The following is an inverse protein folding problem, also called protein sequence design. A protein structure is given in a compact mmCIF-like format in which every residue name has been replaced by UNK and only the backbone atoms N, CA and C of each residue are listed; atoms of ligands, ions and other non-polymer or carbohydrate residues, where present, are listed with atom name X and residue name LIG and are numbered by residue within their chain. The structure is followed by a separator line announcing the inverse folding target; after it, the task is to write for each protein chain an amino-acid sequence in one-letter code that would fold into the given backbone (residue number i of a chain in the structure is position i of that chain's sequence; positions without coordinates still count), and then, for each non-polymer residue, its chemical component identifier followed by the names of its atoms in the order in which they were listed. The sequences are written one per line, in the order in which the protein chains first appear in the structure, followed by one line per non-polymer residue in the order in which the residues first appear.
data_IF_647941696878
#
_entry.id   IF_647941696878
#
_cell.length_a   1.000
_cell.length_b   1.000
_cell.length_c   1.000
_cell.angle_alpha   90.00
_cell.angle_beta   90.00
_cell.angle_gamma   90.00
#
_symmetry.space_group_name_H-M   'P 1'
#
loop_
_entity.id
_entity.type
_entity.pdbx_description
1 polymer ?
#
# COMPACT_ATOMS: atom_id res chain seq x y z
N UNK A 1 -18.06 12.37 3.63
CA UNK A 1 -16.84 11.46 3.10
C UNK A 1 -17.75 10.65 1.55
N UNK A 2 -16.82 9.54 0.85
CA UNK A 2 -17.56 9.36 -0.10
C UNK A 2 -17.00 7.86 -0.63
N UNK A 3 -17.27 6.99 0.12
CA UNK A 3 -16.50 5.25 -0.11
C UNK A 3 -16.28 5.69 -1.79
N UNK A 4 -15.30 4.54 -1.68
CA UNK A 4 -14.59 4.63 -3.42
C UNK A 4 -15.23 3.43 -3.72
N UNK A 5 -16.17 2.60 -3.31
CA UNK A 5 -17.00 1.64 -3.85
C UNK A 5 -17.93 2.42 -4.56
N UNK A 6 -18.25 3.46 -4.34
CA UNK A 6 -19.40 4.50 -5.50
C UNK A 6 -18.69 4.84 -6.27
N UNK A 7 -17.55 4.78 -6.66
CA UNK A 7 -16.63 4.94 -7.64
C UNK A 7 -16.38 4.02 -8.67
N UNK A 8 -16.32 3.03 -7.95
CA UNK A 8 -16.26 1.48 -9.03
C UNK A 8 -16.39 1.66 -10.88
N UNK A 9 -17.56 1.99 -11.09
CA UNK A 9 -17.56 2.74 -12.06
C UNK A 9 -16.76 3.50 -13.08
N UNK A 10 -16.04 4.34 -12.47
CA UNK A 10 -14.55 5.11 -12.65
C UNK A 10 -13.45 4.23 -12.93
N UNK A 11 -13.38 3.80 -11.45
CA UNK A 11 -12.03 3.12 -10.82
C UNK A 11 -11.67 1.63 -12.16
N UNK A 12 -13.19 0.98 -12.48
CA UNK A 12 -12.85 -0.25 -13.28
C UNK A 12 -12.67 -1.26 -12.03
N UNK A 13 -12.79 -2.65 -12.27
CA UNK A 13 -13.05 -3.98 -12.17
C UNK A 13 -11.38 -4.53 -11.40
N UNK A 14 -10.59 -3.81 -11.52
CA UNK A 14 -9.06 -4.15 -10.80
C UNK A 14 -8.89 -4.26 -9.40
N UNK A 15 -9.95 -3.69 -8.87
CA UNK A 15 -9.50 -3.75 -7.40
C UNK A 15 -10.31 -4.31 -6.25
N UNK A 16 -9.62 -4.47 -5.23
CA UNK A 16 -10.60 -5.45 -4.20
C UNK A 16 -11.64 -4.50 -3.42
N UNK A 17 -12.26 -5.20 -2.24
CA UNK A 17 -13.17 -4.72 -1.86
C UNK A 17 -12.62 -5.04 -0.09
N UNK A 18 -13.09 -3.93 0.67
CA UNK A 18 -12.72 -3.94 1.95
C UNK A 18 -13.44 -3.18 3.20
N UNK A 19 -14.19 -4.53 3.79
CA UNK A 19 -15.20 -3.96 4.85
C UNK A 19 -14.30 -4.00 6.12
N UNK A 20 -13.42 -4.48 6.19
CA UNK A 20 -12.74 -4.10 7.65
C UNK A 20 -11.33 -4.05 7.82
N UNK A 21 -10.58 -4.03 9.13
CA UNK A 21 -9.52 -4.43 9.07
C UNK A 21 -9.32 -5.76 10.11
N UNK A 22 -8.76 -6.90 9.56
CA UNK A 22 -8.54 -8.11 10.38
C UNK A 22 -7.29 -8.19 11.17
N UNK A 23 -7.26 -8.52 12.21
CA UNK A 23 -5.77 -8.97 13.24
C UNK A 23 -5.77 -9.95 13.69
N UNK A 24 -4.67 -10.56 13.29
CA UNK A 24 -4.07 -12.04 13.70
C UNK A 24 -3.27 -12.64 14.84
N UNK A 25 -3.21 -12.31 15.68
CA UNK A 25 -1.93 -12.35 16.71
C UNK A 25 -1.13 -13.76 16.81
N UNK A 26 -0.14 -13.80 16.24
CA UNK A 26 0.55 -15.03 16.32
C UNK A 26 1.30 -15.12 17.18
N UNK A 27 1.62 -16.37 18.24
CA UNK A 27 2.96 -16.85 18.86
C UNK A 27 4.33 -18.24 18.17
N UNK A 28 4.80 -17.74 18.24
CA UNK A 28 5.82 -18.47 17.80
C UNK A 28 5.70 -19.81 18.60
N UNK A 29 5.52 -20.93 17.39
CA UNK A 29 5.57 -22.21 17.77
C UNK A 29 4.09 -22.84 18.23
N UNK A 30 3.52 -21.71 18.72
CA UNK A 30 1.91 -22.46 18.89
C UNK A 30 1.18 -22.47 17.79
N UNK A 31 -0.41 -23.04 17.71
CA UNK A 31 -1.11 -22.62 16.96
C UNK A 31 -1.93 -21.03 17.14
N UNK A 32 -2.32 -20.84 15.52
CA UNK A 32 -2.88 -19.62 16.46
C UNK A 32 -4.36 -19.83 17.35
N UNK A 33 -4.35 -18.97 18.10
CA UNK A 33 -5.29 -18.69 18.92
C UNK A 33 -6.53 -17.97 18.55
N UNK A 34 -8.07 -18.33 18.90
CA UNK A 34 -9.34 -17.99 17.72
C UNK A 34 -9.40 -16.07 18.84
N UNK A 35 -8.88 -16.54 20.26
CA UNK A 35 -9.37 -15.57 21.06
C UNK A 35 -8.42 -14.05 20.53
N UNK A 36 -7.44 -14.53 19.95
CA UNK A 36 -6.30 -13.47 19.40
C UNK A 36 -6.39 -12.97 17.83
N UNK A 37 -7.79 -12.74 17.51
CA UNK A 37 -8.72 -12.39 16.34
C UNK A 37 -9.20 -10.99 16.85
N UNK A 38 -8.60 -10.26 16.03
CA UNK A 38 -9.76 -8.95 15.90
C UNK A 38 -10.10 -8.27 14.35
N UNK A 39 -11.51 -8.28 14.52
CA UNK A 39 -11.90 -7.43 13.14
C UNK A 39 -12.74 -5.98 13.67
N UNK A 40 -11.99 -5.16 12.83
CA UNK A 40 -12.17 -3.39 12.94
C UNK A 40 -13.43 -3.30 11.50
N UNK A 41 -14.19 -3.17 11.97
CA UNK A 41 -15.49 -3.60 10.90
C UNK A 41 -15.57 -1.64 10.38
N UNK A 42 -15.29 -1.37 8.97
CA UNK A 42 -16.14 -0.50 8.51
C UNK A 42 -17.27 -0.34 8.02
N UNK A 43 -18.14 0.67 8.85
CA UNK A 43 -19.47 1.01 8.32
C UNK A 43 -20.06 0.56 7.24
N UNK A 44 -20.85 0.40 6.81
CA UNK A 44 -21.42 0.60 5.21
C UNK A 44 -22.20 2.15 5.01
N UNK A 45 -23.30 2.29 6.01
CA UNK A 45 -23.45 3.33 5.70
C UNK A 45 -22.71 4.78 6.88
N UNK A 46 -22.65 6.23 6.33
CA UNK A 46 -23.65 6.54 5.01
C UNK A 46 -23.24 6.64 3.66
N UNK A 47 -21.82 5.93 3.35
CA UNK A 47 -21.02 6.25 2.62
C UNK A 47 -20.34 5.01 1.98
N UNK A 48 -20.56 3.73 2.26
CA UNK A 48 -20.16 2.55 1.33
C UNK A 48 -18.84 1.97 1.81
N UNK A 49 -18.17 0.38 1.53
CA UNK A 49 -17.47 -0.21 2.26
C UNK A 49 -15.82 0.36 1.44
N UNK A 50 -14.92 0.22 1.80
CA UNK A 50 -13.67 0.93 1.30
C UNK A 50 -13.08 0.06 -0.03
N UNK A 51 -12.01 0.68 -0.81
CA UNK A 51 -11.51 -0.49 -1.78
C UNK A 51 -9.92 -0.68 -1.54
N UNK A 52 -9.65 -1.88 -1.82
CA UNK A 52 -8.46 -2.04 -1.89
C UNK A 52 -7.79 -1.59 -3.60
N UNK A 53 -6.78 -0.58 -3.43
CA UNK A 53 -6.65 0.01 -4.51
C UNK A 53 -5.75 -0.55 -5.13
N UNK A 54 -5.62 -1.06 -6.38
CA UNK A 54 -5.02 -1.71 -7.48
C UNK A 54 -4.00 -0.41 -7.84
N UNK A 55 -3.15 -0.30 -7.41
CA UNK A 55 -2.06 1.36 -7.40
C UNK A 55 -1.67 1.80 -9.15
N UNK A 56 -1.62 0.64 -9.64
CA UNK A 56 -1.19 0.75 -11.35
C UNK A 56 -2.36 1.31 -11.90
N UNK A 57 -3.51 1.16 -11.54
CA UNK A 57 -4.87 1.03 -12.36
C UNK A 57 -5.20 3.12 -11.46
N UNK A 58 -5.14 3.00 -10.58
CA UNK A 58 -5.84 4.19 -9.44
C UNK A 58 -4.39 5.47 -10.52
N UNK A 59 -3.62 4.93 -9.79
CA UNK A 59 -2.51 6.32 -10.40
C UNK A 59 -2.34 6.53 -11.82
N UNK A 60 -2.80 5.82 -12.59
CA UNK A 60 -2.90 6.51 -14.31
C UNK A 60 -4.21 6.62 -14.47
N UNK A 61 -5.37 6.73 -13.64
CA UNK A 61 -6.90 7.13 -13.70
C UNK A 61 -6.83 8.75 -13.17
N UNK A 62 -5.92 8.73 -12.03
CA UNK A 62 -5.51 9.96 -11.50
C UNK A 62 -5.02 10.60 -12.54
N UNK A 63 -3.97 10.25 -12.80
CA UNK A 63 -2.69 11.31 -13.99
C UNK A 63 -3.85 11.75 -15.36
N UNK A 64 -4.42 10.60 -15.61
CA UNK A 64 -5.78 10.67 -17.07
C UNK A 64 -6.45 11.90 -16.88
N UNK A 65 -6.77 11.67 -15.75
CA UNK A 65 -7.67 13.09 -15.18
C UNK A 65 -6.78 14.42 -14.98
N UNK A 66 -5.99 14.62 -14.50
CA UNK A 66 -5.40 15.62 -14.26
C UNK A 66 -5.07 15.88 -15.61
N UNK A 67 -4.59 15.52 -16.66
CA UNK A 67 -4.17 16.02 -18.08
C UNK A 67 -5.80 16.42 -19.01
N UNK A 68 -6.67 15.50 -18.67
CA UNK A 68 -8.30 16.25 -18.78
C UNK A 68 -8.60 17.49 -18.59
N UNK A 69 -8.25 17.72 -17.28
CA UNK A 69 -8.27 18.94 -16.96
C UNK A 69 -6.98 19.88 -17.15
N UNK A 70 -6.20 19.78 -18.39
CA UNK A 70 -5.46 20.65 -18.84
C UNK A 70 -3.98 20.48 -18.32
N UNK A 71 -3.98 19.67 -17.48
CA UNK A 71 -2.28 19.33 -16.79
C UNK A 71 -1.48 19.28 -17.86
N UNK A 72 -0.19 19.76 -18.23
CA UNK A 72 0.83 18.72 -18.76
C UNK A 72 1.73 18.03 -18.12
N UNK A 73 1.80 16.51 -18.80
CA UNK A 73 2.50 15.83 -18.04
C UNK A 73 3.65 15.27 -18.65
N UNK A 74 5.20 15.39 -17.97
CA UNK A 74 5.95 15.16 -19.06
C UNK A 74 6.56 13.77 -18.59
N UNK A 75 6.34 12.29 -18.49
CA UNK A 75 6.70 11.36 -18.24
C UNK A 75 8.22 10.77 -18.90
N UNK A 76 8.66 9.92 -18.10
CA UNK A 76 10.34 9.57 -18.14
C UNK A 76 11.43 10.77 -18.32
N UNK A 77 11.26 11.70 -17.35
CA UNK A 77 11.90 13.08 -17.31
C UNK A 77 12.59 13.32 -15.89
N UNK A 78 13.41 12.66 -15.23
CA UNK A 78 13.88 11.75 -14.19
C UNK A 78 14.14 13.62 -13.80
N UNK A 79 13.84 14.44 -12.74
CA UNK A 79 14.37 15.44 -11.91
C UNK A 79 15.68 14.98 -11.40
N UNK A 80 16.88 15.96 -11.53
CA UNK A 80 17.97 15.63 -10.84
C UNK A 80 18.55 17.00 -9.95
N UNK A 81 17.80 18.37 -10.16
CA UNK A 81 17.89 19.46 -9.26
C UNK A 81 17.28 20.44 -9.56
N UNK A 82 16.78 21.07 -8.22
CA UNK A 82 15.57 22.16 -8.45
C UNK A 82 16.52 23.56 -7.77
N UNK A 83 16.07 24.64 -8.38
CA UNK A 83 16.75 25.67 -7.79
C UNK A 83 15.71 26.82 -7.50
N UNK A 84 15.75 26.96 -5.64
CA UNK A 84 14.23 27.82 -5.73
C UNK A 84 15.17 29.52 -5.27
N UNK A 85 14.78 30.73 -6.47
CA UNK A 85 15.33 31.64 -6.06
C UNK A 85 14.33 32.43 -5.55
N UNK A 86 14.25 33.49 -5.24
CA UNK A 86 13.53 34.78 -4.89
C UNK A 86 11.69 34.34 -5.25
N UNK A 87 12.24 34.81 -6.43
CA UNK A 87 10.88 35.01 -7.12
C UNK A 87 10.52 33.71 -8.26
N UNK A 88 11.17 32.89 -8.74
CA UNK A 88 10.97 31.58 -9.49
C UNK A 88 11.78 30.48 -8.92
N UNK A 89 11.04 29.25 -9.15
CA UNK A 89 11.68 28.14 -9.39
C UNK A 89 12.29 27.46 -10.58
N UNK A 90 13.84 26.92 -10.63
CA UNK A 90 14.00 26.31 -12.11
C UNK A 90 14.45 24.59 -11.88
N UNK A 91 13.73 24.29 -12.63
CA UNK A 91 13.68 22.77 -12.24
C UNK A 91 14.71 22.06 -13.51
N UNK A 92 15.49 21.23 -13.03
CA UNK A 92 16.73 20.50 -13.88
C UNK A 92 16.20 19.36 -14.66
N UNK A 93 15.78 18.83 -15.40
CA UNK A 93 15.33 17.41 -15.95
C UNK A 93 17.05 16.48 -16.22
N UNK A 94 16.79 15.26 -16.26
CA UNK A 94 17.77 14.71 -16.47
C UNK A 94 18.70 14.76 -18.18
N UNK A 95 17.33 14.85 -18.83
CA UNK A 95 16.90 14.93 -20.21
C UNK A 95 16.32 16.18 -20.66
N UNK A 96 16.63 16.97 -21.88
CA UNK A 96 15.75 18.04 -21.85
C UNK A 96 15.68 19.28 -20.88
N UNK A 97 15.38 19.84 -21.87
CA UNK A 97 15.35 21.95 -21.32
C UNK A 97 14.73 22.01 -20.23
N UNK A 98 15.76 22.76 -18.96
CA UNK A 98 15.24 23.23 -17.87
C UNK A 98 13.76 24.16 -18.03
N UNK A 99 12.92 24.03 -16.49
CA UNK A 99 11.25 24.67 -16.74
C UNK A 99 11.09 25.45 -15.37
N UNK A 100 11.15 26.38 -15.83
CA UNK A 100 10.81 27.87 -15.18
C UNK A 100 9.51 27.54 -14.73
N UNK A 101 9.10 27.55 -12.99
CA UNK A 101 8.11 27.62 -12.70
C UNK A 101 7.70 29.11 -11.61
N UNK A 102 6.76 29.41 -10.85
CA UNK A 102 6.65 30.63 -9.94
C UNK A 102 6.63 29.84 -8.64
N UNK A 103 6.34 28.36 -8.29
CA UNK A 103 6.19 27.53 -7.66
C UNK A 103 6.41 26.06 -7.87
N UNK A 104 6.73 24.87 -6.79
CA UNK A 104 7.29 23.62 -6.93
C UNK A 104 6.29 22.57 -6.37
N UNK A 105 6.08 21.54 -6.64
CA UNK A 105 5.19 20.93 -5.45
C UNK A 105 5.97 19.93 -5.40
N UNK A 106 7.06 19.01 -4.81
CA UNK A 106 7.42 17.69 -4.85
C UNK A 106 6.64 16.22 -4.28
N UNK A 107 6.29 15.82 -5.22
CA UNK A 107 5.56 14.81 -5.09
C UNK A 107 5.98 13.11 -5.55
N UNK A 108 7.57 13.59 -5.23
CA UNK A 108 8.47 12.46 -5.65
C UNK A 108 8.42 11.57 -4.62
N UNK A 109 7.56 11.18 -3.39
CA UNK A 109 7.18 10.60 -2.63
C UNK A 109 8.77 10.05 -1.63
N UNK A 110 9.23 9.01 -1.44
CA UNK A 110 10.50 8.69 -0.67
C UNK A 110 12.05 9.06 -1.11
N UNK A 111 11.62 9.43 -2.66
CA UNK A 111 12.92 10.30 -3.14
C UNK A 111 12.84 11.57 -3.53
N UNK A 112 11.89 11.98 -2.66
CA UNK A 112 11.89 13.51 -2.22
C UNK A 112 12.83 14.53 -2.82
N UNK A 113 13.18 15.56 -3.62
CA UNK A 113 14.68 16.14 -4.18
C UNK A 113 14.42 17.12 -3.41
N UNK A 114 13.84 17.85 -3.11
CA UNK A 114 13.81 19.07 -2.39
C UNK A 114 14.14 18.93 -0.56
N UNK A 115 13.15 17.77 -0.14
CA UNK A 115 13.83 17.32 1.00
C UNK A 115 15.15 16.88 1.06
N UNK A 116 16.14 16.07 -0.28
CA UNK A 116 17.45 15.68 0.34
C UNK A 116 18.28 17.05 0.39
N UNK A 117 17.42 18.21 -0.82
CA UNK A 117 18.57 19.41 -0.85
C UNK A 117 18.74 20.30 0.02
N UNK A 118 17.57 20.25 0.91
CA UNK A 118 17.19 21.19 1.85
C UNK A 118 17.78 20.68 3.46
N UNK A 119 17.79 19.34 3.50
CA UNK A 119 18.06 18.94 4.16
C UNK A 119 16.83 18.23 5.53
N UNK A 120 16.13 18.34 5.02
CA UNK A 120 14.65 18.33 5.88
C UNK A 120 14.13 16.93 6.22
N UNK A 121 14.88 16.06 5.68
CA UNK A 121 14.68 14.77 6.44
C UNK A 121 15.32 14.31 7.39
N UNK A 122 14.83 14.21 8.81
CA UNK A 122 15.20 13.61 9.56
C UNK A 122 14.32 12.25 10.21
N UNK A 123 15.24 10.97 10.99
CA UNK A 123 14.92 9.78 10.80
C UNK A 123 14.89 9.43 12.12
N UNK A 124 14.85 10.27 13.01
CA UNK A 124 15.05 10.05 14.43
C UNK A 124 14.14 9.31 15.28
N UNK A 125 13.35 8.08 14.62
CA UNK A 125 12.44 7.94 15.17
C UNK A 125 12.10 6.54 15.94
N UNK A 126 10.96 6.52 16.09
CA UNK A 126 10.79 5.71 17.04
C UNK A 126 10.60 4.01 16.55
N UNK A 127 9.76 4.12 15.22
CA UNK A 127 9.98 3.34 14.41
C UNK A 127 10.86 3.09 14.25
N UNK A 128 11.34 1.69 13.95
CA UNK A 128 12.35 1.34 12.63
C UNK A 128 11.80 0.26 12.16
N UNK A 129 11.73 -0.19 10.84
CA UNK A 129 10.97 -1.24 10.26
C UNK A 129 11.89 -1.45 8.69
N UNK A 130 12.27 -2.60 8.42
CA UNK A 130 12.19 -2.92 7.01
C UNK A 130 11.15 -3.92 6.58
N UNK A 131 10.94 -4.22 5.07
CA UNK A 131 10.01 -4.69 4.37
C UNK A 131 10.50 -5.34 3.17
N UNK A 132 9.66 -6.74 3.16
CA UNK A 132 9.29 -7.20 1.55
C UNK A 132 8.31 -7.04 1.01
N UNK A 133 7.81 -6.96 0.17
CA UNK A 133 6.62 -7.18 -0.75
C UNK A 133 6.60 -7.31 -1.80
N UNK A 134 5.18 -7.92 -2.42
CA UNK A 134 5.15 -8.50 -4.04
C UNK A 134 3.28 -8.42 -3.97
N UNK A 135 3.71 -9.02 -5.67
CA UNK A 135 2.16 -9.37 -5.70
C UNK A 135 2.46 -10.64 -5.90
N UNK A 136 1.44 -11.87 -5.19
CA UNK A 136 1.25 -13.28 -5.68
C UNK A 136 -0.46 -13.64 -6.54
N UNK A 137 -0.07 -14.52 -6.86
CA UNK A 137 -1.54 -15.47 -7.34
C UNK A 137 -1.88 -16.60 -6.49
N UNK A 138 -3.08 -16.98 -6.56
CA UNK A 138 -3.44 -17.95 -5.85
C UNK A 138 -3.31 -17.96 -4.47
N UNK A 139 -3.33 -16.99 -3.77
CA UNK A 139 -3.36 -16.79 -2.57
C UNK A 139 -4.61 -17.12 -1.08
N UNK A 140 -4.43 -18.65 -0.91
CA UNK A 140 -5.72 -18.85 -0.16
C UNK A 140 -6.10 -17.98 0.74
N UNK A 141 -7.91 -17.70 0.43
CA UNK A 141 -8.25 -17.07 1.46
C UNK A 141 -7.93 -17.50 3.05
N UNK A 142 -8.20 -16.87 4.33
CA UNK A 142 -7.36 -17.36 5.28
C UNK A 142 -8.54 -18.61 6.07
N UNK A 143 -10.27 -18.17 5.86
CA UNK A 143 -10.86 -19.73 6.13
C UNK A 143 -10.25 -20.55 5.23
N UNK A 144 -9.96 -21.38 4.20
CA UNK A 144 -9.16 -22.06 3.11
C UNK A 144 -8.63 -21.96 3.80
N UNK A 145 -7.36 -21.36 4.04
CA UNK A 145 -6.00 -21.79 4.82
C UNK A 145 -5.79 -22.53 6.09
N UNK A 146 -7.19 -22.16 7.39
CA UNK A 146 -6.83 -22.29 8.51
C UNK A 146 -7.96 -23.49 8.72
N UNK A 147 -8.93 -24.26 7.75
CA UNK A 147 -10.28 -24.91 8.07
C UNK A 147 -11.13 -24.74 8.93
N UNK A 148 -11.36 -23.50 9.13
CA UNK A 148 -11.92 -22.73 10.42
C UNK A 148 -12.92 -21.65 10.12
N UNK A 149 -13.74 -21.31 9.35
CA UNK A 149 -14.85 -20.20 9.42
C UNK A 149 -15.76 -20.38 10.89
N UNK A 150 -16.17 -21.67 11.08
CA UNK A 150 -16.97 -22.01 12.35
C UNK A 150 -16.53 -21.38 13.45
N UNK A 151 -14.69 -21.22 13.84
CA UNK A 151 -14.25 -21.16 15.14
C UNK A 151 -13.87 -19.20 15.62
N UNK A 152 -14.21 -18.67 14.43
CA UNK A 152 -13.83 -16.96 14.67
C UNK A 152 -15.61 -16.70 14.16
N UNK A 153 -16.41 -16.34 15.37
CA UNK A 153 -17.58 -15.50 15.11
C UNK A 153 -17.20 -14.21 14.73
N UNK A 154 -17.50 -14.03 13.53
CA UNK A 154 -16.77 -12.67 12.49
C UNK A 154 -17.91 -12.45 11.79
N UNK A 155 -18.18 -11.10 11.84
CA UNK A 155 -19.14 -10.64 10.74
C UNK A 155 -18.74 -11.00 9.40
N UNK A 156 -17.81 -10.57 9.11
CA UNK A 156 -17.52 -10.76 7.62
C UNK A 156 -16.08 -12.00 7.88
N UNK A 157 -16.12 -12.65 6.63
CA UNK A 157 -15.07 -12.89 5.55
C UNK A 157 -13.62 -12.34 6.00
N UNK A 158 -12.83 -12.74 6.35
CA UNK A 158 -11.03 -12.16 6.44
C UNK A 158 -10.73 -11.87 5.19
N UNK A 159 -10.76 -12.58 4.71
CA UNK A 159 -10.43 -12.12 2.76
C UNK A 159 -11.23 -10.46 2.29
N UNK A 160 -12.59 -10.26 2.95
CA UNK A 160 -13.38 -9.09 2.74
C UNK A 160 -12.26 -7.84 3.16
N UNK A 161 -11.29 -8.08 3.99
CA UNK A 161 -11.06 -6.57 4.58
C UNK A 161 -9.39 -6.74 4.35
N UNK A 162 -8.84 -6.05 4.84
CA UNK A 162 -6.82 -5.64 4.93
C UNK A 162 -6.20 -6.47 6.50
N UNK A 163 -5.67 -8.20 6.09
CA UNK A 163 -5.85 -8.73 6.63
C UNK A 163 -4.65 -8.91 7.49
N UNK A 164 -3.50 -9.09 8.87
CA UNK A 164 -2.92 -8.47 9.33
C UNK A 164 -2.40 -9.55 10.42
N UNK A 165 -1.24 -10.35 10.15
CA UNK A 165 -0.74 -11.12 11.15
C UNK A 165 0.25 -10.38 11.59
N UNK A 166 0.01 -10.71 12.76
CA UNK A 166 0.76 -9.70 13.88
C UNK A 166 1.65 -11.07 14.63
N UNK A 167 3.20 -10.40 14.99
CA UNK A 167 3.68 -11.39 15.47
C UNK A 167 4.65 -10.58 16.54
N UNK A 168 6.02 -11.16 17.51
CA UNK A 168 6.87 -10.28 18.09
C UNK A 168 7.67 -9.49 16.76
N UNK A 169 7.90 -8.34 17.15
CA UNK A 169 9.32 -7.77 15.98
C UNK A 169 8.67 -7.75 14.52
N UNK A 170 7.39 -8.12 14.47
CA UNK A 170 6.75 -7.83 13.17
C UNK A 170 5.36 -7.79 12.54
N UNK A 171 5.29 -7.71 11.34
CA UNK A 171 3.54 -8.10 10.87
C UNK A 171 3.54 -8.46 9.39
N UNK A 172 2.64 -9.83 9.02
CA UNK A 172 2.57 -9.59 7.34
C UNK A 172 1.11 -9.40 7.14
N UNK A 173 1.26 -8.65 5.84
CA UNK A 173 -0.37 -8.03 5.10
C UNK A 173 -0.69 -9.10 4.24
N UNK A 174 -1.89 -9.19 4.50
CA UNK A 174 -2.75 -9.90 3.09
C UNK A 174 -3.85 -9.16 2.42
N UNK A 175 -3.65 -8.77 1.37
CA UNK A 175 -4.68 -7.63 0.84
C UNK A 175 -4.88 -8.44 -0.93
N UNK A 176 -6.33 -8.42 -0.97
CA UNK A 176 -6.37 -9.28 -2.62
C UNK A 176 -7.47 -8.37 -2.61
N UNK A 177 -6.98 -8.49 -4.27
CA UNK A 177 -7.63 -7.26 -5.47
C UNK A 177 -8.68 -8.31 -5.67
N UNK A 178 -9.06 -10.25 -6.00
CA UNK A 178 -9.52 -10.37 -5.88
C UNK A 178 -10.95 -11.20 -5.43
N UNK A 179 -11.06 -10.33 -4.17
CA UNK A 179 -11.82 -10.61 -3.03
C UNK A 179 -13.17 -10.26 -3.50
N UNK A 180 -13.39 -9.83 -4.96
CA UNK A 180 -14.93 -8.74 -4.83
C UNK A 180 -15.35 -9.79 -6.09
N UNK A 181 -16.62 -9.85 -6.54
CA UNK A 181 -17.15 -10.65 -7.82
C UNK A 181 -17.26 -10.20 -8.93
N UNK A 182 -17.48 -9.04 -8.99
CA UNK A 182 -16.94 -8.09 -10.23
C UNK A 182 -15.43 -8.01 -10.45
N UNK A 183 -14.60 -8.07 -9.51
CA UNK A 183 -13.24 -8.32 -9.82
C UNK A 183 -12.59 -9.36 -10.66
N UNK A 184 -11.69 -8.43 -11.59
CA UNK A 184 -10.88 -9.11 -13.11
C UNK A 184 -9.43 -9.23 -12.59
N UNK A 185 -9.10 -8.91 -11.74
CA UNK A 185 -7.38 -8.67 -11.02
C UNK A 185 -7.13 -9.88 -10.24
N UNK A 186 -6.16 -11.21 -10.77
CA UNK A 186 -6.29 -12.16 -9.71
C UNK A 186 -5.37 -11.95 -8.79
N UNK A 187 -4.63 -10.82 -8.83
CA UNK A 187 -3.35 -10.54 -7.97
C UNK A 187 -4.17 -10.47 -6.64
N UNK A 188 -3.22 -10.86 -5.32
CA UNK A 188 -3.58 -10.37 -4.10
C UNK A 188 -1.65 -9.48 -3.46
N UNK A 189 -2.06 -8.70 -2.60
CA UNK A 189 -0.79 -8.06 -2.48
C UNK A 189 -0.12 -8.96 -0.95
N UNK A 190 0.89 -9.02 -1.19
CA UNK A 190 1.51 -9.68 0.43
C UNK A 190 2.77 -9.12 0.59
N UNK A 191 2.84 -8.73 2.11
CA UNK A 191 4.33 -8.20 2.49
C UNK A 191 3.97 -8.01 4.24
N UNK A 192 5.45 -8.08 4.04
CA UNK A 192 6.05 -9.12 5.63
C UNK A 192 6.74 -7.54 6.02
N UNK A 193 6.41 -6.40 7.06
CA UNK A 193 7.26 -5.78 8.20
C UNK A 193 7.48 -6.44 9.45
N UNK A 194 9.57 -6.16 9.55
CA UNK A 194 10.14 -6.66 10.51
C UNK A 194 10.71 -5.34 11.26
N UNK A 195 11.17 -5.58 12.59
CA UNK A 195 11.71 -4.54 13.29
C UNK A 195 13.73 -5.09 12.85
N UNK A 196 14.05 -4.37 12.41
CA UNK A 196 15.99 -5.16 12.10
C UNK A 196 16.49 -4.82 13.59
N UNK A 197 16.29 -4.61 14.73
CA UNK A 197 16.57 -4.98 16.13
C UNK A 197 16.50 -6.28 16.66
N UNK A 198 15.35 -7.19 15.94
CA UNK A 198 14.85 -8.50 16.49
C UNK A 198 15.33 -9.40 15.31
N UNK A 199 14.89 -9.08 13.73
CA UNK A 199 14.96 -9.82 12.91
C UNK A 199 16.17 -8.65 11.85
N UNK A 200 17.20 -8.37 12.43
CA UNK A 200 18.40 -7.91 11.05
C UNK A 200 18.72 -8.43 10.00
N UNK A 201 18.47 -7.29 9.15
CA UNK A 201 18.87 -7.78 7.21
C UNK A 201 19.46 -9.11 7.41
N UNK A 202 19.34 -9.94 6.43
CA UNK A 202 20.07 -10.92 6.04
C UNK A 202 20.28 -11.13 4.52
N UNK A 203 21.32 -10.19 4.42
CA UNK A 203 22.00 -10.37 2.59
C UNK A 203 22.49 -11.65 2.42
N UNK A 204 22.90 -12.44 3.29
CA UNK A 204 23.05 -13.96 2.48
C UNK A 204 22.01 -14.85 2.19
N UNK A 205 20.54 -14.08 2.19
CA UNK A 205 19.40 -14.56 2.11
C UNK A 205 18.56 -13.60 1.16
N UNK A 206 17.69 -14.58 -0.19
CA UNK A 206 17.41 -13.43 -1.12
C UNK A 206 15.90 -13.65 -0.44
N UNK A 207 14.98 -12.08 -0.77
CA UNK A 207 13.62 -11.83 -0.07
C UNK A 207 12.65 -13.16 -0.17
N UNK A 208 12.66 -13.94 -1.12
CA UNK A 208 11.98 -15.10 -1.11
C UNK A 208 12.26 -16.07 -0.24
N UNK A 209 13.87 -16.61 0.01
CA UNK A 209 14.93 -17.42 1.00
C UNK A 209 13.94 -16.90 2.25
N UNK A 210 14.00 -15.32 2.51
CA UNK A 210 13.78 -15.37 4.01
C UNK A 210 12.39 -15.09 4.39
N UNK A 211 11.49 -15.13 2.99
CA UNK A 211 9.87 -15.12 3.41
C UNK A 211 9.20 -16.24 3.76
N UNK A 212 9.93 -17.69 3.48
CA UNK A 212 9.60 -18.71 3.28
C UNK A 212 10.11 -19.74 4.70
#
# INVERSE_FOLDING_TARGET
YFSTENFLAFAGTTHGIKRHFGFLHHEKGQPHNPQHTLQAIIPKEPHGHELHLYRQDTDYFLMSTAVSYGATVRQNTAVQDVQLHNDHVQIFPAKGEPVTAKYVVDAGGFRSILAQTLGERDFNLQTHSRGMFTHMINVPGHARANNSQSAYDLPFPMAEGTLHHLFEGGWLWVIPFDNHAESTNPLCSVGLLLDPRLYPPRPDLTPEEEFF
#
